data_IF_948945021405
#
_entry.id   IF_948945021405
#
_cell.length_a   1.000
_cell.length_b   1.000
_cell.length_c   1.000
_cell.angle_alpha   90.00
_cell.angle_beta   90.00
_cell.angle_gamma   90.00
#
_symmetry.space_group_name_H-M   'P 1'
#
loop_
_entity.id
_entity.type
_entity.pdbx_description
1 polymer ?
#
# COMPACT_ATOMS: atom_id res chain seq x y z
N UNK A 1 -9.18 1.34 -5.29
CA UNK A 1 -9.16 -0.31 -5.50
C UNK A 1 -9.55 -1.22 -4.71
N UNK A 2 -9.52 -2.42 -5.59
CA UNK A 2 -10.55 -3.41 -4.77
C UNK A 2 -9.03 -4.59 -4.52
N UNK A 3 -9.46 -5.50 -3.98
CA UNK A 3 -8.72 -6.92 -3.55
C UNK A 3 -8.75 -7.48 -5.14
N UNK A 4 -9.11 -7.93 -5.48
CA UNK A 4 -8.99 -8.45 -7.37
C UNK A 4 -8.30 -7.72 -7.64
N UNK A 5 -8.47 -6.27 -8.25
CA UNK A 5 -7.32 -5.52 -8.94
C UNK A 5 -6.20 -5.59 -8.44
N UNK A 6 -5.84 -5.41 -7.32
CA UNK A 6 -4.44 -6.01 -6.75
C UNK A 6 -3.70 -7.02 -6.85
N UNK A 7 -4.71 -8.32 -6.71
CA UNK A 7 -4.26 -9.68 -6.86
C UNK A 7 -3.98 -9.57 -8.27
N UNK A 8 -4.45 -8.70 -9.59
CA UNK A 8 -4.40 -9.33 -11.16
C UNK A 8 -2.84 -8.41 -10.84
N UNK A 9 -3.23 -7.08 -10.33
CA UNK A 9 -1.71 -5.93 -10.58
C UNK A 9 -0.25 -7.01 -10.19
N UNK A 10 -0.50 -7.29 -8.92
CA UNK A 10 0.69 -7.82 -8.31
C UNK A 10 1.23 -9.18 -9.42
N UNK A 11 0.33 -9.96 -9.78
CA UNK A 11 0.14 -11.79 -10.79
C UNK A 11 1.14 -11.26 -11.79
N UNK A 12 0.41 -10.26 -12.45
CA UNK A 12 1.45 -9.78 -13.79
C UNK A 12 2.60 -9.11 -13.41
N UNK A 13 2.84 -8.61 -12.32
CA UNK A 13 4.71 -8.41 -12.00
C UNK A 13 5.04 -8.85 -11.48
N UNK A 14 4.84 -10.24 -10.70
CA UNK A 14 5.62 -11.18 -10.28
C UNK A 14 6.60 -11.32 -11.09
N UNK A 15 7.16 -11.69 -12.18
CA UNK A 15 8.08 -11.86 -13.08
C UNK A 15 8.88 -10.95 -13.07
N UNK A 16 8.72 -9.24 -12.92
CA UNK A 16 9.58 -8.54 -13.27
C UNK A 16 10.25 -8.20 -11.63
N UNK A 17 9.40 -8.51 -10.77
CA UNK A 17 9.90 -8.52 -8.98
C UNK A 17 10.71 -9.46 -9.16
N UNK A 18 10.64 -10.49 -9.36
CA UNK A 18 11.42 -11.86 -9.30
C UNK A 18 12.91 -11.16 -10.03
N UNK A 19 13.00 -10.69 -11.04
CA UNK A 19 13.82 -10.62 -11.62
C UNK A 19 14.83 -9.27 -11.04
N UNK A 20 14.13 -8.74 -10.74
CA UNK A 20 14.90 -7.55 -10.40
C UNK A 20 15.37 -7.89 -8.46
N UNK A 21 14.88 -9.10 -7.87
CA UNK A 21 15.58 -9.88 -7.17
C UNK A 21 16.69 -10.36 -7.43
N UNK A 22 17.14 -10.71 -8.61
CA UNK A 22 18.05 -11.33 -9.21
C UNK A 22 17.51 -13.12 -9.03
N UNK A 23 16.67 -13.45 -8.37
CA UNK A 23 16.05 -15.01 -8.18
C UNK A 23 15.91 -15.40 -9.33
N UNK A 24 16.04 -17.08 -9.22
CA UNK A 24 15.44 -17.90 -10.59
C UNK A 24 13.46 -18.12 -9.76
N UNK A 25 13.25 -18.93 -10.56
CA UNK A 25 12.00 -19.49 -10.48
C UNK A 25 11.56 -20.35 -8.80
N UNK A 26 12.80 -21.03 -9.05
CA UNK A 26 12.94 -22.36 -7.62
C UNK A 26 13.06 -21.06 -6.60
N UNK A 27 14.03 -20.23 -7.15
CA UNK A 27 14.30 -19.59 -5.21
C UNK A 27 13.12 -18.67 -5.25
N UNK A 28 12.19 -18.16 -5.94
CA UNK A 28 11.54 -16.99 -5.98
C UNK A 28 9.68 -18.27 -5.06
N UNK A 29 10.05 -19.29 -5.37
CA UNK A 29 8.45 -20.02 -5.52
C UNK A 29 8.92 -20.58 -4.29
N UNK A 30 10.12 -21.01 -3.69
CA UNK A 30 10.84 -20.69 -2.26
C UNK A 30 10.33 -19.99 -1.19
N UNK A 31 10.57 -18.64 -1.46
CA UNK A 31 10.66 -17.56 -0.86
C UNK A 31 9.13 -17.14 -0.57
N UNK A 32 8.15 -17.32 -1.97
CA UNK A 32 6.64 -16.86 -1.36
C UNK A 32 6.12 -17.75 -1.11
N UNK A 33 6.43 -19.29 -0.61
CA UNK A 33 5.73 -20.46 -0.69
C UNK A 33 4.84 -21.32 -1.24
N UNK A 34 5.15 -21.11 -2.56
CA UNK A 34 4.10 -21.79 -3.94
C UNK A 34 4.97 -22.70 -4.43
N UNK A 35 4.40 -23.77 -5.24
CA UNK A 35 5.58 -24.24 -6.21
C UNK A 35 5.98 -23.72 -7.46
N UNK A 36 7.09 -23.97 -7.76
CA UNK A 36 7.70 -23.54 -9.14
C UNK A 36 6.42 -23.75 -10.27
N UNK A 37 5.98 -24.72 -10.19
CA UNK A 37 5.00 -24.73 -11.50
C UNK A 37 3.85 -23.95 -11.65
N UNK A 38 3.38 -23.05 -9.92
CA UNK A 38 2.35 -22.43 -9.55
C UNK A 38 2.82 -21.22 -10.04
N UNK A 39 3.98 -21.26 -9.44
CA UNK A 39 5.24 -19.41 -10.31
C UNK A 39 5.32 -19.74 -11.56
N UNK A 40 5.54 -20.33 -12.22
CA UNK A 40 5.85 -20.60 -13.68
C UNK A 40 4.45 -20.56 -14.76
N UNK A 41 3.39 -20.67 -13.92
CA UNK A 41 1.89 -20.17 -14.66
C UNK A 41 1.42 -19.15 -14.26
N UNK A 42 1.68 -18.50 -13.31
CA UNK A 42 1.72 -17.10 -12.77
C UNK A 42 2.39 -16.54 -13.68
N UNK A 43 3.34 -16.36 -14.10
CA UNK A 43 4.51 -15.81 -15.10
C UNK A 43 4.10 -15.51 -16.43
N UNK A 44 3.25 -16.88 -16.75
CA UNK A 44 2.67 -16.97 -18.47
C UNK A 44 1.29 -16.62 -18.40
N UNK A 45 0.12 -15.66 -17.40
CA UNK A 45 -1.21 -15.37 -17.26
C UNK A 45 -1.54 -16.44 -17.13
N UNK A 46 -1.21 -17.31 -17.09
CA UNK A 46 -2.29 -18.73 -16.85
C UNK A 46 -2.95 -18.96 -15.45
N UNK A 47 -2.69 -18.21 -14.74
CA UNK A 47 -2.74 -18.20 -12.87
C UNK A 47 -2.88 -17.15 -12.66
N UNK A 48 -3.39 -17.16 -11.15
CA UNK A 48 -3.41 -16.00 -10.99
C UNK A 48 -2.84 -16.25 -9.42
N UNK A 49 -1.98 -15.48 -8.60
CA UNK A 49 -1.77 -15.64 -7.04
C UNK A 49 -3.22 -15.93 -6.77
N UNK A 50 -3.05 -16.29 -5.30
CA UNK A 50 -4.19 -16.48 -4.08
C UNK A 50 -3.72 -14.79 -3.41
N UNK A 51 -4.63 -14.23 -2.73
CA UNK A 51 -4.36 -13.29 -1.55
C UNK A 51 -3.17 -13.41 -0.72
N UNK A 52 -3.32 -14.70 -0.15
CA UNK A 52 -1.43 -14.74 0.94
C UNK A 52 -0.93 -14.81 0.32
N UNK A 53 -0.82 -15.15 -1.01
CA UNK A 53 0.78 -15.06 -1.85
C UNK A 53 1.08 -13.46 -2.02
N UNK A 54 0.01 -12.88 -2.48
CA UNK A 54 -0.12 -10.89 -2.59
C UNK A 54 0.32 -10.29 -1.23
N UNK A 55 0.24 -10.89 -0.64
CA UNK A 55 0.61 -9.90 0.92
C UNK A 55 2.01 -10.57 1.09
N UNK A 56 2.54 -11.85 0.74
CA UNK A 56 3.60 -12.44 1.06
C UNK A 56 4.56 -11.94 0.16
N UNK A 57 4.08 -11.56 -1.02
CA UNK A 57 4.96 -10.79 -2.32
C UNK A 57 5.58 -9.16 -1.76
N UNK A 58 4.19 -8.34 -1.54
CA UNK A 58 4.36 -7.29 -0.95
C UNK A 58 5.23 -7.10 0.48
N UNK A 59 5.33 -7.62 1.00
CA UNK A 59 5.91 -8.02 2.52
C UNK A 59 7.18 -7.98 2.00
N UNK A 60 7.65 -9.25 1.33
CA UNK A 60 8.41 -9.71 1.49
C UNK A 60 9.88 -8.68 0.03
N UNK A 61 8.61 -7.88 -0.67
CA UNK A 61 9.73 -7.13 -2.03
C UNK A 61 9.18 -5.98 -1.42
N UNK A 62 9.00 -5.70 -0.72
CA UNK A 62 8.55 -3.88 -0.33
C UNK A 62 9.12 -3.22 -0.85
N UNK A 63 11.10 -2.84 -1.25
CA UNK A 63 11.76 -2.30 -2.08
C UNK A 63 11.82 -2.75 -3.11
N UNK A 64 11.22 -3.59 -3.77
CA UNK A 64 11.42 -3.50 -5.14
C UNK A 64 10.62 -2.02 -6.07
N UNK A 65 11.34 -1.92 -6.95
CA UNK A 65 10.93 -0.02 -7.81
C UNK A 65 9.44 -0.79 -8.46
N UNK A 66 9.44 -1.77 -9.26
CA UNK A 66 8.04 -2.12 -9.59
C UNK A 66 7.03 -1.95 -8.65
N UNK A 67 6.90 -2.81 -7.66
CA UNK A 67 6.03 -2.59 -6.92
C UNK A 67 5.87 -1.06 -6.12
N UNK A 68 6.51 -0.40 -5.74
CA UNK A 68 6.51 0.94 -4.94
C UNK A 68 5.40 1.64 -6.30
N UNK A 69 6.29 1.63 -7.85
CA UNK A 69 5.54 2.49 -8.20
C UNK A 69 4.40 2.16 -9.27
N UNK A 70 4.16 0.82 -8.71
CA UNK A 70 2.46 0.15 -8.99
C UNK A 70 1.56 0.37 -8.07
N UNK A 71 2.11 0.88 -6.86
CA UNK A 71 1.18 1.37 -5.67
C UNK A 71 1.51 2.62 -5.52
N UNK A 72 2.27 3.35 -5.78
CA UNK A 72 2.22 4.74 -5.51
C UNK A 72 3.60 4.98 -4.47
N UNK A 73 3.63 3.87 -3.60
CA UNK A 73 4.31 4.24 -2.38
C UNK A 73 4.55 2.40 -1.86
N UNK A 74 4.83 2.51 -0.21
CA UNK A 74 4.93 1.47 0.23
C UNK A 74 3.75 0.68 -0.08
N UNK A 75 4.00 -0.90 -0.77
CA UNK A 75 2.85 -1.50 -1.09
C UNK A 75 2.34 -2.12 0.30
N UNK A 76 2.61 -2.14 1.50
CA UNK A 76 2.13 -2.53 2.40
C UNK A 76 0.64 -1.81 3.05
N UNK A 77 1.30 -0.65 2.73
CA UNK A 77 0.30 0.64 3.11
C UNK A 77 -1.31 0.17 2.51
N UNK A 78 -0.77 0.28 1.46
CA UNK A 78 -1.88 -0.21 0.38
C UNK A 78 -2.83 -1.74 0.49
N UNK A 79 -2.31 -2.59 0.97
CA UNK A 79 -2.49 -4.04 1.33
C UNK A 79 -3.42 -4.02 2.60
N UNK A 80 -2.45 -3.13 4.00
CA UNK A 80 -3.44 -2.93 4.63
C UNK A 80 -4.89 -2.10 4.40
N UNK A 81 -4.77 -1.00 3.67
CA UNK A 81 -6.06 -0.30 3.28
C UNK A 81 -6.86 -1.52 3.11
N UNK A 82 -6.88 -2.11 1.84
CA UNK A 82 -8.00 -3.14 1.36
C UNK A 82 -8.15 -4.16 1.94
N UNK A 83 -6.53 -4.28 2.79
CA UNK A 83 -7.81 -6.09 3.71
C UNK A 83 -8.63 -5.75 4.92
N UNK A 84 -8.41 -3.58 5.05
CA UNK A 84 -9.24 -3.69 6.39
C UNK A 84 -10.94 -3.02 6.17
N UNK A 85 -10.56 -2.75 4.83
CA UNK A 85 -12.17 -1.95 4.59
C UNK A 85 -12.44 -0.74 5.15
N UNK A 86 -11.67 0.09 5.68
CA UNK A 86 -11.75 1.85 5.93
C UNK A 86 -11.59 1.89 7.55
N UNK A 87 -10.89 1.06 8.14
CA UNK A 87 -10.92 1.13 10.08
C UNK A 87 -9.50 2.20 10.18
N UNK A 88 -9.83 3.23 11.01
CA UNK A 88 -8.49 3.87 11.99
C UNK A 88 -7.92 2.98 12.26
N UNK A 89 -6.24 3.08 11.88
CA UNK A 89 -5.54 2.73 13.43
C UNK A 89 -3.78 3.15 13.58
N UNK A 90 -3.78 3.82 15.00
CA UNK A 90 -2.41 4.78 14.87
C UNK A 90 -0.88 3.94 14.85
N UNK A 91 0.02 5.06 13.97
CA UNK A 91 1.75 4.32 14.61
C UNK A 91 2.11 3.72 13.57
N UNK A 92 2.44 4.35 12.44
CA UNK A 92 3.73 3.68 11.27
C UNK A 92 4.39 4.86 10.81
N UNK A 93 5.72 5.11 11.36
CA UNK A 93 6.54 6.36 10.97
C UNK A 93 6.87 6.61 9.03
N UNK A 94 6.17 7.45 8.72
CA UNK A 94 6.22 7.61 7.31
C UNK A 94 7.79 7.22 6.86
N UNK A 95 8.17 6.27 5.88
CA UNK A 95 9.65 6.47 5.52
C UNK A 95 10.05 6.95 3.84
N UNK A 96 9.60 8.07 3.97
CA UNK A 96 9.61 9.39 3.05
C UNK A 96 8.94 9.46 1.91
N UNK A 97 7.62 9.28 1.69
CA UNK A 97 7.00 9.30 0.57
C UNK A 97 6.60 10.87 0.03
N UNK A 98 7.32 11.44 -0.20
CA UNK A 98 7.45 12.57 -0.54
C UNK A 98 6.99 12.99 -2.11
N UNK A 99 7.05 12.25 -2.87
CA UNK A 99 7.37 12.19 -4.29
C UNK A 99 6.13 11.49 -4.70
N UNK A 100 5.19 11.20 -4.13
CA UNK A 100 3.69 10.49 -4.58
C UNK A 100 2.59 10.64 -4.01
N UNK A 101 3.00 11.84 -3.14
CA UNK A 101 2.00 12.31 -2.32
C UNK A 101 1.59 14.02 -2.28
N UNK A 102 0.31 14.30 -2.74
CA UNK A 102 -0.24 15.55 -3.08
C UNK A 102 -0.38 16.01 -1.76
N UNK A 103 -0.10 17.39 -0.49
CA UNK A 103 -0.93 17.57 0.12
C UNK A 103 -2.17 18.43 -0.72
N UNK A 104 -3.18 17.80 0.17
CA UNK A 104 -4.81 18.48 0.18
C UNK A 104 -4.73 19.73 0.92
N UNK A 105 -4.55 19.44 2.20
CA UNK A 105 -4.82 20.37 3.29
C UNK A 105 -3.64 20.07 4.60
N UNK A 106 -3.74 21.25 4.98
CA UNK A 106 -2.41 21.49 6.27
C UNK A 106 -3.03 22.07 7.40
N UNK A 107 -3.66 21.73 8.57
CA UNK A 107 -3.72 22.73 9.52
C UNK A 107 -3.79 22.12 10.98
N UNK A 108 -4.18 22.52 11.76
CA UNK A 108 -3.96 22.28 13.50
C UNK A 108 -2.72 20.56 13.57
N UNK A 109 -1.86 21.39 13.02
CA UNK A 109 -0.89 20.02 13.20
C UNK A 109 -0.79 18.64 12.13
N UNK A 110 -2.26 18.88 11.66
CA UNK A 110 -2.73 17.40 11.06
C UNK A 110 -2.24 17.64 9.37
N UNK A 111 -1.44 17.01 8.61
CA UNK A 111 -1.48 17.09 6.82
C UNK A 111 -1.99 15.79 6.18
N UNK A 112 -3.32 16.33 5.67
CA UNK A 112 -4.38 15.40 4.62
C UNK A 112 -3.17 15.25 3.27
N UNK A 113 -2.97 14.33 2.70
CA UNK A 113 -2.13 13.64 1.44
C UNK A 113 -3.08 13.05 0.84
N UNK A 114 -2.99 13.00 -0.78
CA UNK A 114 -3.80 12.50 -1.32
C UNK A 114 -2.35 10.98 -2.03
N UNK A 115 -2.26 10.15 -2.28
CA UNK A 115 -1.59 9.06 -3.19
C UNK A 115 -2.34 9.46 -4.78
N UNK A 116 -1.07 9.80 -5.69
CA UNK A 116 -1.38 10.95 -7.06
C UNK A 116 -1.85 9.24 -7.71
N UNK A 117 -0.97 8.00 -7.48
CA UNK A 117 -1.13 6.94 -8.21
C UNK A 117 -2.63 5.95 -7.72
N UNK A 118 -2.41 5.53 -6.84
CA UNK A 118 -3.11 4.76 -6.23
C UNK A 118 -4.68 5.43 -5.63
N UNK A 119 -4.67 6.83 -5.49
CA UNK A 119 -5.67 8.03 -5.27
C UNK A 119 -6.23 7.68 -4.30
N UNK A 120 -5.51 7.21 -2.72
CA UNK A 120 -6.28 6.78 -1.56
C UNK A 120 -5.41 8.41 -0.44
N UNK A 121 -6.36 8.89 0.78
CA UNK A 121 -5.89 9.73 1.51
C UNK A 121 -5.44 8.93 2.58
N UNK A 122 -4.32 9.94 3.05
CA UNK A 122 -3.88 9.49 4.58
C UNK A 122 -3.95 11.09 5.03
N UNK A 123 -3.93 10.91 6.22
CA UNK A 123 -3.56 12.06 7.00
C UNK A 123 -2.39 11.65 8.49
N UNK A 124 -1.69 12.22 8.62
CA UNK A 124 -0.20 12.27 9.17
C UNK A 124 -0.58 13.48 10.29
N UNK A 125 0.50 13.03 11.27
CA UNK A 125 0.42 14.32 12.27
C UNK A 125 1.72 14.72 12.08
N UNK A 126 2.23 16.00 13.15
CA UNK A 126 3.54 16.55 13.70
C UNK A 126 4.69 16.13 13.22
N UNK A 127 5.01 14.82 13.45
CA UNK A 127 5.76 14.30 13.39
C UNK A 127 5.83 12.92 12.52
N UNK A 128 5.12 13.37 11.90
CA UNK A 128 4.45 12.52 10.29
C UNK A 128 4.64 11.17 10.37
N UNK A 129 3.59 10.49 11.43
CA UNK A 129 3.09 9.53 11.82
C UNK A 129 1.67 9.61 11.32
N UNK A 130 1.57 8.30 10.02
CA UNK A 130 0.06 7.97 9.67
C UNK A 130 -1.22 7.67 10.64
N UNK A 131 -1.57 8.51 10.83
CA UNK A 131 -3.31 8.67 11.94
C UNK A 131 -4.56 7.85 11.08
N UNK A 132 -4.34 8.36 9.80
CA UNK A 132 -5.55 7.69 9.15
C UNK A 132 -5.62 7.28 7.86
N UNK A 133 -6.03 6.41 6.62
CA UNK A 133 -6.18 6.20 5.59
C UNK A 133 -7.37 5.53 4.96
N UNK A 134 -7.65 6.08 3.64
CA UNK A 134 -9.01 5.40 3.17
C UNK A 134 -8.98 5.69 1.27
N UNK A 135 -9.48 5.07 0.51
CA UNK A 135 -10.16 5.44 -0.11
C UNK A 135 -10.89 6.50 -0.73
N UNK A 136 -11.88 7.16 0.35
CA UNK A 136 -12.74 8.05 0.07
C UNK A 136 -12.44 9.26 0.78
N UNK A 137 -12.84 9.93 -0.05
CA UNK A 137 -12.08 11.71 0.08
C UNK A 137 -13.04 12.39 0.67
N UNK A 138 -14.31 11.85 1.34
CA UNK A 138 -15.48 12.36 1.82
C UNK A 138 -14.83 12.61 3.46
N UNK A 139 -14.79 10.58 3.17
CA UNK A 139 -14.16 9.93 5.07
C UNK A 139 -13.04 10.75 5.65
N UNK A 140 -11.71 10.79 4.27
CA UNK A 140 -10.62 11.26 4.93
C UNK A 140 -11.04 13.18 5.28
N UNK A 141 -11.89 13.56 4.64
CA UNK A 141 -12.02 15.13 4.51
C UNK A 141 -12.68 15.08 6.21
N UNK A 142 -13.78 14.16 6.49
CA UNK A 142 -14.78 14.31 7.62
C UNK A 142 -13.52 14.07 8.71
N UNK A 143 -12.90 12.99 9.01
CA UNK A 143 -12.00 12.44 9.98
C UNK A 143 -11.08 13.50 10.00
N UNK A 144 -10.38 14.25 9.21
CA UNK A 144 -9.67 15.45 9.39
C UNK A 144 -10.29 16.52 10.72
N UNK A 145 -11.18 17.01 10.10
CA UNK A 145 -12.52 17.98 10.76
C UNK A 145 -12.40 17.12 12.51
N UNK A 146 -12.74 16.02 12.76
CA UNK A 146 -13.08 15.40 13.81
C UNK A 146 -11.34 15.50 14.61
N UNK A 147 -11.04 15.51 13.94
CA UNK A 147 -9.37 15.31 14.69
C UNK A 147 -8.87 17.27 14.98
N UNK A 148 -9.06 17.79 14.20
CA UNK A 148 -9.26 19.65 14.91
C UNK A 148 -9.96 19.59 16.00
N UNK A 149 -11.16 19.07 15.98
CA UNK A 149 -12.47 19.96 16.94
C UNK A 149 -11.93 18.83 18.09
N UNK A 150 -11.18 17.97 18.61
CA UNK A 150 -10.71 17.28 19.58
C UNK A 150 -9.28 17.72 19.58
N UNK A 151 -8.59 18.19 18.92
CA UNK A 151 -7.64 19.24 19.14
C UNK A 151 -7.55 20.35 19.95
N UNK A 152 -8.94 21.05 19.99
CA UNK A 152 -9.41 22.15 20.29
C UNK A 152 -9.94 22.57 21.28
N UNK A 153 -10.42 20.90 21.99
CA UNK A 153 -10.92 20.56 22.96
C UNK A 153 -9.84 20.37 24.34
N UNK A 154 -8.70 19.77 24.08
CA UNK A 154 -7.58 19.66 24.69
C UNK A 154 -6.82 20.72 24.73
N UNK A 155 -6.86 22.06 24.24
CA UNK A 155 -5.78 22.90 24.75
C UNK A 155 -6.73 23.71 25.60
#
# INVERSE_FOLDING_TARGET
MTKEELILLVSEKLKVIRAEAGYTQDRMASVIGVSKKTLVQIEKGRLVAGWTTIVAVCALFRSSETLMNSFGGDPLEVIEVVAREDIDYRKEKTLGGKIWWKEVNKDGGYILQQNIISNHYRILDEDYYRIYSTFDGKLAKTRMNELLAQKDHDM
#
